data_IF_377722591360
#
_entry.id   IF_377722591360
#
_cell.length_a   1.000
_cell.length_b   1.000
_cell.length_c   1.000
_cell.angle_alpha   90.00
_cell.angle_beta   90.00
_cell.angle_gamma   90.00
#
_symmetry.space_group_name_H-M   'P 1'
#
loop_
_entity.id
_entity.type
_entity.pdbx_description
1 polymer ?
#
# COMPACT_ATOMS: atom_id res chain seq x y z
N UNK A 1 33.96 -31.08 -26.85
CA UNK A 1 33.01 -30.40 -27.00
C UNK A 1 31.46 -29.66 -26.12
N UNK A 2 31.53 -28.68 -24.93
CA UNK A 2 30.43 -29.18 -24.25
C UNK A 2 29.79 -27.19 -24.08
N UNK A 3 28.83 -27.24 -24.99
CA UNK A 3 28.43 -26.20 -25.49
C UNK A 3 27.50 -25.79 -24.52
N UNK A 4 27.63 -24.97 -23.50
CA UNK A 4 26.79 -24.82 -22.23
C UNK A 4 26.38 -23.19 -22.53
N UNK A 5 25.64 -22.42 -23.12
CA UNK A 5 25.13 -21.51 -23.41
C UNK A 5 24.95 -21.13 -21.75
N UNK A 6 24.62 -19.31 -21.19
CA UNK A 6 24.91 -19.12 -20.28
C UNK A 6 22.78 -19.15 -20.30
N UNK A 7 22.35 -18.64 -19.39
CA UNK A 7 20.88 -18.45 -19.04
C UNK A 7 20.85 -16.98 -19.56
N UNK A 8 19.49 -16.98 -20.20
CA UNK A 8 18.80 -15.84 -20.69
C UNK A 8 18.09 -15.25 -19.33
N UNK A 9 19.22 -14.15 -18.54
CA UNK A 9 18.24 -13.36 -17.67
C UNK A 9 17.23 -12.28 -18.23
N UNK A 10 16.24 -12.72 -18.47
CA UNK A 10 15.21 -11.55 -18.71
C UNK A 10 14.93 -10.18 -17.45
N UNK A 11 15.73 -9.38 -17.98
CA UNK A 11 15.75 -7.85 -16.98
C UNK A 11 14.59 -7.43 -16.42
N UNK A 12 13.65 -7.90 -16.30
CA UNK A 12 12.17 -7.74 -15.67
C UNK A 12 12.21 -7.84 -14.41
N UNK A 13 13.18 -8.87 -13.51
CA UNK A 13 12.79 -9.54 -12.48
C UNK A 13 13.73 -8.38 -11.34
N UNK A 14 14.32 -7.72 -11.36
CA UNK A 14 15.45 -7.11 -10.56
C UNK A 14 14.40 -6.01 -10.09
N UNK A 15 13.29 -5.46 -9.51
CA UNK A 15 12.43 -5.01 -9.02
C UNK A 15 11.87 -5.60 -8.05
N UNK A 16 11.61 -6.64 -8.05
CA UNK A 16 10.74 -7.67 -7.03
C UNK A 16 12.09 -8.29 -5.99
N UNK A 17 13.18 -8.22 -6.32
CA UNK A 17 13.81 -8.48 -5.35
C UNK A 17 14.33 -8.00 -4.03
N UNK A 18 13.67 -6.94 -3.69
CA UNK A 18 13.52 -6.44 -1.78
C UNK A 18 13.36 -7.63 -0.74
N UNK A 19 12.62 -8.84 -1.23
CA UNK A 19 12.13 -9.67 -0.61
C UNK A 19 12.97 -10.83 -0.66
N UNK A 20 13.01 -11.59 -1.86
CA UNK A 20 14.06 -12.34 -2.24
C UNK A 20 15.23 -12.11 -1.95
N UNK A 21 16.20 -11.32 -1.83
CA UNK A 21 17.53 -11.18 -2.02
C UNK A 21 17.45 -11.03 0.05
N UNK A 22 16.79 -10.68 0.63
CA UNK A 22 16.98 -10.65 1.53
C UNK A 22 16.82 -11.79 3.12
N UNK A 23 16.66 -12.87 2.32
CA UNK A 23 17.32 -14.28 3.07
C UNK A 23 17.77 -14.62 3.64
N UNK A 24 18.44 -14.16 2.94
CA UNK A 24 20.68 -14.56 3.14
C UNK A 24 21.38 -13.94 3.55
N UNK A 25 21.01 -12.77 4.62
CA UNK A 25 22.15 -11.56 5.28
C UNK A 25 21.82 -12.40 6.99
N UNK A 26 22.72 -13.04 7.24
CA UNK A 26 23.05 -13.06 8.13
C UNK A 26 23.23 -12.23 9.20
N UNK A 27 23.80 -11.43 8.52
CA UNK A 27 23.73 -10.26 9.24
C UNK A 27 23.20 -8.91 9.26
N UNK A 28 22.21 -8.62 10.55
CA UNK A 28 21.04 -7.50 10.74
C UNK A 28 22.26 -5.92 10.33
N UNK A 29 22.29 -5.12 9.39
CA UNK A 29 22.92 -4.25 8.89
C UNK A 29 21.87 -2.90 9.28
N UNK A 30 22.92 -2.10 9.68
CA UNK A 30 22.21 -0.64 10.31
C UNK A 30 21.05 -0.40 8.88
N UNK A 31 21.25 -0.88 8.12
CA UNK A 31 20.14 -0.29 7.44
C UNK A 31 18.84 -1.06 7.35
N UNK A 32 19.13 -2.15 8.24
CA UNK A 32 17.80 -3.05 8.30
C UNK A 32 16.78 -2.02 9.79
N UNK A 33 17.67 -1.60 10.31
CA UNK A 33 16.73 -0.35 11.20
C UNK A 33 16.07 0.53 10.52
N UNK A 34 14.88 0.73 11.27
CA UNK A 34 13.30 1.22 10.59
C UNK A 34 13.55 2.69 10.50
N UNK A 35 14.52 3.37 9.24
CA UNK A 35 15.06 4.45 8.99
C UNK A 35 13.74 4.69 8.15
N UNK A 36 13.56 6.41 8.59
CA UNK A 36 12.60 7.25 7.70
C UNK A 36 13.00 6.97 6.47
N UNK A 37 11.54 7.44 5.68
CA UNK A 37 11.50 7.46 3.51
C UNK A 37 11.89 8.87 3.88
N UNK A 38 12.87 8.33 2.38
CA UNK A 38 13.12 9.61 1.69
C UNK A 38 12.08 10.95 2.10
N UNK A 39 10.90 10.96 1.46
CA UNK A 39 9.58 12.00 1.58
C UNK A 39 9.65 12.42 3.01
N UNK A 40 9.67 11.76 4.58
CA UNK A 40 9.61 12.23 5.39
C UNK A 40 10.96 12.72 5.82
N UNK A 41 12.30 13.07 5.79
CA UNK A 41 12.85 13.33 5.68
C UNK A 41 13.16 14.83 5.07
N UNK A 42 12.08 15.21 3.87
CA UNK A 42 12.17 16.00 3.40
C UNK A 42 10.63 16.91 3.83
N UNK A 43 10.07 16.63 4.58
CA UNK A 43 9.02 17.00 5.08
C UNK A 43 9.11 17.16 6.37
N UNK A 44 9.22 18.50 6.63
CA UNK A 44 9.52 19.58 8.24
C UNK A 44 7.90 20.06 8.24
N UNK A 45 7.93 18.93 9.28
CA UNK A 45 6.40 19.11 10.41
C UNK A 45 6.84 20.41 11.58
N UNK A 46 7.90 20.86 11.81
CA UNK A 46 8.28 21.64 12.71
C UNK A 46 9.15 22.52 12.60
N UNK A 47 8.74 23.47 11.47
CA UNK A 47 9.41 24.71 10.67
C UNK A 47 10.15 25.71 11.63
N UNK A 48 9.32 26.10 12.74
CA UNK A 48 10.15 26.73 14.05
C UNK A 48 11.35 26.35 14.52
N UNK A 49 11.23 24.89 14.70
CA UNK A 49 12.48 24.31 15.07
C UNK A 49 13.80 24.38 14.28
N UNK A 50 14.57 25.42 14.44
CA UNK A 50 15.89 25.64 13.65
C UNK A 50 16.94 24.68 13.83
N UNK A 51 16.84 23.64 14.94
CA UNK A 51 18.16 22.63 14.90
C UNK A 51 17.37 21.73 14.81
N UNK A 52 17.52 20.23 13.84
CA UNK A 52 17.10 19.06 14.02
C UNK A 52 17.62 18.68 15.14
N UNK A 53 16.40 17.66 15.85
CA UNK A 53 17.28 16.71 16.96
C UNK A 53 18.00 15.49 16.47
N UNK A 54 19.24 15.38 16.87
CA UNK A 54 20.22 14.24 16.20
C UNK A 54 19.41 13.05 16.11
N UNK A 55 19.60 12.42 14.81
CA UNK A 55 18.76 11.81 14.30
C UNK A 55 18.56 10.15 15.44
N UNK A 56 17.65 10.39 16.02
CA UNK A 56 16.93 8.98 16.58
C UNK A 56 16.49 8.24 15.52
N UNK A 57 17.21 7.63 14.75
CA UNK A 57 17.07 6.71 13.30
C UNK A 57 16.26 5.58 13.69
N UNK A 58 15.33 5.81 14.51
CA UNK A 58 14.91 4.36 15.01
C UNK A 58 12.99 4.82 15.37
N UNK A 59 12.30 4.30 14.28
CA UNK A 59 11.37 4.64 13.41
C UNK A 59 10.47 3.57 14.97
N UNK A 60 9.46 3.56 15.36
CA UNK A 60 8.69 3.44 16.49
C UNK A 60 7.35 2.22 15.55
N UNK A 61 6.90 1.39 16.12
CA UNK A 61 6.27 0.49 15.39
C UNK A 61 4.89 1.27 14.81
N UNK A 62 4.19 2.09 16.24
CA UNK A 62 3.21 3.03 15.89
C UNK A 62 3.49 3.79 14.96
N UNK A 63 4.86 4.16 14.87
CA UNK A 63 4.98 5.34 13.72
C UNK A 63 5.10 5.04 12.42
N UNK A 64 5.42 3.80 12.54
CA UNK A 64 5.82 2.76 11.13
C UNK A 64 3.96 2.65 10.69
N UNK A 65 3.56 2.48 11.47
CA UNK A 65 1.58 2.19 11.14
C UNK A 65 1.07 3.18 10.72
N UNK A 66 1.71 4.30 11.41
CA UNK A 66 0.99 5.86 11.05
C UNK A 66 1.59 6.24 9.82
N UNK A 67 2.62 5.87 9.44
CA UNK A 67 3.00 6.44 8.11
C UNK A 67 2.32 5.05 6.90
N UNK A 68 2.00 4.15 7.42
CA UNK A 68 1.55 2.99 6.09
C UNK A 68 0.12 3.66 5.86
N UNK A 69 -0.23 3.65 6.81
CA UNK A 69 -2.21 4.62 7.08
C UNK A 69 -2.14 5.58 6.34
N UNK A 70 -0.97 6.72 6.66
CA UNK A 70 -1.17 7.88 5.95
C UNK A 70 -0.79 7.70 4.14
N UNK A 71 -0.06 6.79 3.79
CA UNK A 71 0.09 6.24 2.23
C UNK A 71 -0.55 5.95 2.23
N UNK A 72 -1.48 4.82 2.30
CA UNK A 72 -2.59 4.06 2.03
C UNK A 72 -4.02 4.89 1.81
N UNK A 73 -4.11 6.03 2.84
CA UNK A 73 -4.71 7.61 2.83
C UNK A 73 -4.83 7.97 1.22
N UNK A 74 -3.62 8.15 1.25
CA UNK A 74 -3.40 8.87 -0.22
C UNK A 74 -3.76 8.10 -1.33
N UNK A 75 -2.84 7.01 -1.35
CA UNK A 75 -3.12 5.58 -2.04
C UNK A 75 -4.69 5.73 -2.77
N UNK A 76 -5.64 5.53 -1.82
CA UNK A 76 -7.16 5.49 -2.30
C UNK A 76 -8.02 6.71 -2.40
N UNK A 77 -7.41 7.80 -2.09
CA UNK A 77 -8.13 9.11 -2.09
C UNK A 77 -7.53 9.49 -4.28
N UNK A 78 -6.36 9.11 -4.18
CA UNK A 78 -5.75 9.31 -5.80
C UNK A 78 -7.02 8.60 -6.86
N UNK A 79 -7.11 8.80 -7.67
CA UNK A 79 -8.19 8.38 -9.31
C UNK A 79 -7.10 8.07 -10.04
N UNK A 80 -6.57 6.60 -10.28
CA UNK A 80 -5.95 6.02 -11.21
C UNK A 80 -6.08 6.81 -12.61
N UNK A 81 -5.26 6.29 -13.65
CA UNK A 81 -5.54 6.08 -14.77
C UNK A 81 -6.40 5.36 -15.47
N UNK A 82 -6.82 4.05 -15.11
CA UNK A 82 -7.60 3.03 -15.81
C UNK A 82 -9.03 3.52 -16.24
N UNK A 83 -9.49 4.54 -15.30
CA UNK A 83 -10.96 5.38 -15.76
C UNK A 83 -10.95 5.64 -17.10
N UNK A 84 -9.59 6.19 -17.91
CA UNK A 84 -9.64 6.73 -19.04
C UNK A 84 -9.14 6.19 -19.98
N UNK A 85 -7.90 5.73 -19.52
CA UNK A 85 -7.10 4.55 -20.73
C UNK A 85 -7.20 3.38 -20.71
N UNK A 86 -7.43 2.63 -21.53
CA UNK A 86 -7.02 1.20 -21.61
C UNK A 86 -5.51 0.37 -21.63
N UNK A 87 -5.32 0.24 -20.22
CA UNK A 87 -3.76 -0.12 -20.14
C UNK A 87 -3.43 -1.62 -20.16
N UNK A 88 -4.18 -2.44 -20.77
CA UNK A 88 -4.64 -3.81 -20.98
C UNK A 88 -2.94 -4.29 -21.59
N UNK A 89 -2.86 -2.99 -22.66
CA UNK A 89 -1.54 -3.99 -23.14
C UNK A 89 0.20 -3.47 -22.75
N UNK A 90 -0.14 -2.22 -21.63
CA UNK A 90 0.55 -1.69 -20.95
C UNK A 90 1.13 -2.50 -19.53
N UNK A 91 1.52 -3.25 -19.29
CA UNK A 91 1.42 -3.90 -17.91
C UNK A 91 2.45 -3.02 -16.51
N UNK A 92 3.50 -2.43 -16.91
CA UNK A 92 4.14 -1.81 -16.55
C UNK A 92 3.93 -0.60 -16.53
N UNK A 93 2.94 0.41 -17.17
CA UNK A 93 2.73 1.22 -16.97
C UNK A 93 1.20 1.13 -15.85
N UNK A 94 0.65 0.18 -15.69
CA UNK A 94 -0.29 0.08 -14.63
C UNK A 94 0.65 -0.24 -13.65
N UNK A 95 1.53 -0.82 -13.21
CA UNK A 95 2.61 -0.59 -11.69
C UNK A 95 3.40 0.29 -11.76
N UNK A 96 2.91 1.46 -12.67
CA UNK A 96 3.90 2.61 -12.16
C UNK A 96 3.61 4.24 -11.67
N UNK A 97 4.11 4.85 -11.30
CA UNK A 97 3.64 5.70 -10.42
C UNK A 97 2.60 6.56 -11.24
N UNK A 98 2.70 6.40 -12.98
CA UNK A 98 1.84 7.25 -13.64
C UNK A 98 0.56 6.76 -13.30
N UNK A 99 0.47 5.87 -13.06
CA UNK A 99 -0.84 4.70 -12.51
C UNK A 99 -0.91 4.70 -11.14
N UNK A 100 -0.99 5.72 -10.28
CA UNK A 100 -0.96 5.66 -8.53
C UNK A 100 -2.23 5.85 -8.23
N UNK A 101 -2.86 5.03 -7.33
CA UNK A 101 -4.26 5.31 -7.34
C UNK A 101 -5.43 4.46 -7.21
N UNK A 102 -6.84 4.36 -6.99
CA UNK A 102 -7.51 3.62 -7.42
C UNK A 102 -8.04 4.02 -8.42
N UNK A 103 -9.24 3.30 -9.15
CA UNK A 103 -10.64 3.58 -10.16
C UNK A 103 -11.34 4.39 -9.13
N UNK A 104 -11.93 4.96 -9.50
CA UNK A 104 -13.30 5.95 -8.87
C UNK A 104 -14.16 4.98 -8.61
N UNK A 105 -14.68 5.27 -7.48
CA UNK A 105 -16.28 4.54 -6.94
C UNK A 105 -16.93 5.93 -7.17
N UNK A 106 -16.34 7.49 -6.52
CA UNK A 106 -17.75 8.10 -6.68
C UNK A 106 -18.63 7.82 -7.53
N UNK A 107 -20.01 8.36 -7.28
CA UNK A 107 -21.30 8.06 -8.20
C UNK A 107 -21.83 6.86 -8.86
N UNK A 108 -21.14 5.68 -8.24
CA UNK A 108 -21.82 4.29 -8.60
C UNK A 108 -22.38 4.36 -7.39
N UNK A 109 -23.65 3.46 -7.81
CA UNK A 109 -24.62 2.78 -7.26
C UNK A 109 -24.25 1.88 -6.40
N UNK A 110 -24.49 1.46 -4.75
CA UNK A 110 -24.08 0.21 -4.28
C UNK A 110 -24.94 -0.61 -5.05
N UNK A 111 -25.88 -0.82 -5.69
CA UNK A 111 -26.46 -2.12 -6.35
C UNK A 111 -25.86 -2.63 -7.46
N UNK A 112 -24.60 -1.84 -8.42
CA UNK A 112 -24.10 -1.88 -9.26
C UNK A 112 -22.51 -2.05 -9.21
N UNK A 113 -22.46 -2.19 -8.18
CA UNK A 113 -20.48 -2.63 -7.42
C UNK A 113 -20.65 -3.37 -7.13
N UNK A 114 -19.96 -4.71 -7.91
CA UNK A 114 -19.11 -5.91 -7.32
C UNK A 114 -18.49 -6.05 -6.43
N UNK A 115 -18.26 -6.10 -4.92
CA UNK A 115 -17.43 -6.65 -3.89
C UNK A 115 -15.99 -6.83 -4.00
N UNK A 116 -16.06 -7.66 -4.76
CA UNK A 116 -15.25 -8.42 -5.39
C UNK A 116 -14.26 -8.03 -6.03
N UNK A 117 -14.20 -6.88 -6.89
CA UNK A 117 -13.98 -5.97 -8.13
C UNK A 117 -12.95 -5.03 -7.61
N UNK A 118 -13.73 -4.57 -6.27
CA UNK A 118 -13.29 -3.27 -5.52
C UNK A 118 -12.26 -4.09 -4.40
N UNK A 119 -12.65 -5.27 -3.80
CA UNK A 119 -11.76 -5.55 -3.12
C UNK A 119 -10.19 -6.61 -3.56
N UNK A 120 -10.03 -6.55 -5.09
CA UNK A 120 -9.30 -6.92 -6.21
C UNK A 120 -8.23 -5.90 -6.39
N UNK A 121 -9.19 -4.94 -6.74
CA UNK A 121 -8.55 -3.34 -7.08
C UNK A 121 -7.81 -2.62 -5.81
N UNK A 122 -7.95 -2.94 -4.83
CA UNK A 122 -7.45 -2.17 -3.48
C UNK A 122 -5.79 -3.11 -2.85
N UNK A 123 -6.39 -4.63 -3.31
CA UNK A 123 -5.55 -5.34 -3.24
C UNK A 123 -4.23 -4.91 -3.92
N UNK A 124 -4.46 -4.90 -5.54
CA UNK A 124 -3.56 -5.13 -6.69
C UNK A 124 -3.00 -3.27 -6.26
N UNK A 125 -3.46 -2.34 -5.97
CA UNK A 125 -2.92 -1.09 -5.89
C UNK A 125 -2.04 -1.23 -4.49
N UNK A 126 -2.35 -1.65 -3.37
CA UNK A 126 -1.66 -2.22 -2.25
C UNK A 126 -0.44 -2.75 -2.68
N UNK A 127 -0.66 -3.64 -3.24
CA UNK A 127 1.13 -4.97 -3.89
C UNK A 127 1.60 -4.08 -4.64
N UNK A 128 1.13 -3.25 -5.15
CA UNK A 128 1.69 -2.33 -6.52
C UNK A 128 2.85 -0.98 -5.86
N UNK A 129 1.72 -0.21 -5.06
CA UNK A 129 2.46 0.82 -4.34
C UNK A 129 2.78 0.59 -2.95
N UNK A 130 2.80 0.11 -1.92
CA UNK A 130 2.84 -0.37 -1.00
C UNK A 130 3.69 -1.30 -0.25
N UNK A 131 4.93 -1.58 -0.88
CA UNK A 131 5.94 -2.50 -0.47
C UNK A 131 6.51 -2.94 1.13
N UNK A 132 6.19 -2.26 1.99
CA UNK A 132 6.02 -2.13 3.37
C UNK A 132 5.42 -3.33 4.08
N UNK A 133 4.36 -3.37 3.20
CA UNK A 133 3.07 -4.12 3.29
C UNK A 133 3.40 -5.99 3.29
N UNK A 134 4.05 -7.07 3.53
CA UNK A 134 3.65 -8.64 3.01
C UNK A 134 2.74 -8.59 2.56
N UNK A 135 3.20 -9.11 1.03
CA UNK A 135 2.01 -10.05 0.00
C UNK A 135 1.38 -11.20 0.77
N UNK A 136 1.84 -12.11 1.79
CA UNK A 136 2.34 -12.55 2.53
C UNK A 136 1.06 -12.73 3.82
N UNK A 137 -0.35 -12.46 3.87
CA UNK A 137 -1.07 -12.75 4.81
C UNK A 137 -1.90 -11.23 4.93
N UNK A 138 -1.77 -10.73 3.77
CA UNK A 138 -2.34 -9.72 3.11
C UNK A 138 -3.80 -9.94 2.91
N UNK A 139 -4.88 -9.36 3.83
CA UNK A 139 -6.50 -9.68 3.54
C UNK A 139 -6.98 -8.11 3.18
N UNK A 140 -7.76 -8.34 2.38
CA UNK A 140 -8.71 -6.99 2.29
C UNK A 140 -10.32 -7.96 2.39
N UNK A 141 -11.32 -6.98 2.86
CA UNK A 141 -13.06 -7.66 3.24
C UNK A 141 -13.67 -6.90 2.94
N UNK A 142 -14.41 -6.23 2.54
CA UNK A 142 -15.88 -5.35 2.20
C UNK A 142 -16.79 -5.75 3.22
N UNK A 143 -16.85 -4.93 4.12
CA UNK A 143 -17.99 -5.20 4.78
C UNK A 143 -19.44 -4.24 4.92
N UNK A 144 -20.12 -5.28 3.94
CA UNK A 144 -21.54 -4.66 3.95
C UNK A 144 -22.71 -5.09 5.25
N UNK A 145 -23.10 -4.01 5.82
CA UNK A 145 -24.41 -3.53 7.21
C UNK A 145 -25.85 -3.59 6.40
N UNK A 146 -26.17 -5.00 6.38
CA UNK A 146 -27.33 -5.32 5.66
C UNK A 146 -28.31 -4.87 6.20
N UNK A 147 -27.91 -4.16 7.49
CA UNK A 147 -29.17 -4.11 8.60
C UNK A 147 -29.24 -2.43 8.83
N UNK A 148 -28.54 -1.31 8.16
CA UNK A 148 -28.37 -0.03 8.51
C UNK A 148 -29.33 0.65 7.27
N UNK A 149 -30.24 1.16 7.80
CA UNK A 149 -31.91 1.10 6.76
C UNK A 149 -31.46 2.84 6.70
N UNK A 150 -30.13 3.06 6.76
CA UNK A 150 -29.51 5.21 7.73
C UNK A 150 -28.24 5.60 6.91
N UNK A 151 -27.76 4.12 6.54
CA UNK A 151 -26.51 4.91 5.65
C UNK A 151 -26.05 3.84 4.42
N UNK A 152 -27.22 4.79 3.43
CA UNK A 152 -27.32 4.04 2.37
C UNK A 152 -26.03 4.37 0.82
N UNK A 153 -25.02 4.76 1.41
CA UNK A 153 -24.02 5.15 0.50
C UNK A 153 -22.63 5.23 0.69
N UNK A 154 -22.49 4.72 2.09
CA UNK A 154 -21.15 3.98 2.89
C UNK A 154 -21.06 2.59 2.70
N UNK A 155 -19.31 2.57 1.95
CA UNK A 155 -19.02 0.72 2.02
C UNK A 155 -17.83 0.57 3.44
N UNK A 156 -17.97 -0.10 3.92
CA UNK A 156 -17.08 0.13 5.19
C UNK A 156 -15.72 -1.13 4.25
N UNK A 157 -14.53 -0.96 4.77
CA UNK A 157 -13.73 -2.00 4.29
C UNK A 157 -12.47 -2.63 5.48
N UNK A 158 -12.30 -3.44 5.55
CA UNK A 158 -10.74 -3.99 6.45
C UNK A 158 -9.94 -4.45 5.75
N UNK A 159 -8.69 -3.88 5.93
CA UNK A 159 -7.47 -4.52 5.61
C UNK A 159 -6.56 -5.06 6.92
N UNK A 160 -6.30 -6.13 6.80
CA UNK A 160 -5.60 -6.93 7.83
C UNK A 160 -4.19 -7.02 6.99
N UNK A 161 -2.92 -7.65 7.61
CA UNK A 161 -2.03 -7.81 7.16
C UNK A 161 -0.92 -7.89 8.17
N UNK A 162 0.55 -7.89 7.57
CA UNK A 162 1.71 -7.76 8.05
C UNK A 162 2.86 -6.58 7.99
N UNK A 163 3.26 -5.78 8.42
CA UNK A 163 4.40 -4.97 7.97
C UNK A 163 5.99 -5.46 8.31
N UNK A 164 6.17 -5.42 7.29
CA UNK A 164 8.18 -5.59 7.55
C UNK A 164 8.81 -4.64 8.34
N UNK A 165 9.10 -5.24 9.53
CA UNK A 165 9.61 -4.47 10.12
C UNK A 165 10.84 -5.38 10.90
N UNK A 166 11.91 -5.32 11.85
CA UNK A 166 13.18 -6.01 12.12
C UNK A 166 12.79 -5.72 14.15
N UNK A 167 13.00 -6.58 14.76
CA UNK A 167 13.17 -8.41 14.16
C UNK A 167 12.79 -9.28 13.69
N UNK A 168 10.89 -8.79 13.69
CA UNK A 168 9.89 -9.73 13.18
C UNK A 168 8.84 -8.83 12.94
N UNK A 169 8.13 -9.54 11.39
CA UNK A 169 6.97 -8.24 11.14
C UNK A 169 5.54 -7.93 12.61
N UNK A 170 5.34 -6.84 11.97
CA UNK A 170 4.47 -6.34 13.04
C UNK A 170 2.80 -7.10 12.39
N UNK A 171 1.75 -7.03 12.67
CA UNK A 171 0.60 -7.10 12.46
C UNK A 171 -0.10 -5.97 12.31
N UNK A 172 -1.14 -6.03 11.44
CA UNK A 172 -2.09 -4.75 11.56
C UNK A 172 -3.58 -5.25 11.16
N UNK A 173 -4.31 -4.39 11.37
CA UNK A 173 -5.78 -4.00 11.23
C UNK A 173 -5.89 -2.58 10.63
N UNK A 174 -6.57 -2.47 9.91
CA UNK A 174 -7.01 -1.24 9.32
C UNK A 174 -8.27 -1.14 8.90
N UNK A 175 -9.26 -0.33 9.26
CA UNK A 175 -10.73 -0.03 8.77
C UNK A 175 -11.12 1.11 7.63
N UNK A 176 -11.56 1.19 6.50
CA UNK A 176 -11.77 2.39 5.66
C UNK A 176 -13.25 2.64 5.68
N UNK A 177 -13.73 3.78 5.34
CA UNK A 177 -15.41 3.83 4.74
C UNK A 177 -15.03 4.61 3.65
N UNK A 178 -15.93 4.63 2.92
CA UNK A 178 -15.79 4.55 1.54
C UNK A 178 -17.27 5.55 1.64
N UNK A 179 -17.03 6.71 1.37
CA UNK A 179 -18.17 7.39 0.95
C UNK A 179 -18.56 7.35 -0.75
N UNK A 180 -19.62 6.68 -0.81
CA UNK A 180 -19.44 6.69 -2.63
C UNK A 180 -20.63 7.66 -3.23
N UNK A 181 -20.96 8.94 -3.08
CA UNK A 181 -20.93 10.59 -3.16
C UNK A 181 -20.28 10.81 -3.72
N UNK A 182 -18.80 10.73 -3.26
CA UNK A 182 -17.10 11.72 -3.25
C UNK A 182 -16.43 10.78 -3.72
N UNK A 183 -16.76 9.98 -3.35
CA UNK A 183 -15.53 8.47 -3.91
C UNK A 183 -14.17 8.82 -2.48
N UNK A 184 -14.40 9.65 -1.30
CA UNK A 184 -13.55 9.65 -0.26
C UNK A 184 -13.59 8.26 0.78
N UNK A 185 -11.99 8.21 0.64
CA UNK A 185 -11.75 7.13 1.69
C UNK A 185 -11.56 7.73 2.95
N UNK A 186 -12.10 7.58 4.35
CA UNK A 186 -11.42 7.79 5.48
C UNK A 186 -10.79 6.89 6.68
N UNK A 187 -9.61 6.26 6.54
CA UNK A 187 -8.66 5.23 7.17
C UNK A 187 -8.48 5.69 8.67
N UNK A 188 -8.99 4.48 9.42
CA UNK A 188 -8.60 4.32 10.75
C UNK A 188 -7.76 3.39 11.00
N UNK A 189 -6.83 3.12 12.13
CA UNK A 189 -6.21 2.59 12.74
C UNK A 189 -7.19 1.46 13.85
N UNK A 190 -7.32 0.39 14.09
CA UNK A 190 -8.08 -0.27 14.73
C UNK A 190 -7.49 -1.44 15.40
N UNK A 191 -5.89 -1.92 15.60
CA UNK A 191 -5.81 -2.88 16.01
C UNK A 191 -3.95 -3.09 15.79
#
# INVERSE_FOLDING_TARGET
MNDKRPPHYDGGDLRRQGYRNRQDSERLTSRDKMQPVLLDMLTDDEPQKKQEEQVRNLVSHSELRRRVLRDLQWLFNCVNSESNLDLGDFPQVRRSTLNYGIASLAGKRMSDIEWLDIQRALTDSILHFEPRILPEGLQVRCISDTGSLELHNVLSIEIKGRLWCVPYPLEFLFRTDVDLENGHFDLKDIG
#
